data_IF_824898716098
#
_entry.id   IF_824898716098
#
_cell.length_a   1.000
_cell.length_b   1.000
_cell.length_c   1.000
_cell.angle_alpha   90.00
_cell.angle_beta   90.00
_cell.angle_gamma   90.00
#
_symmetry.space_group_name_H-M   'P 1'
#
loop_
_entity.id
_entity.type
_entity.pdbx_description
1 polymer ?
#
# COMPACT_ATOMS: atom_id res chain seq x y z
N UNK A 1 16.44 34.73 16.26
CA UNK A 1 15.03 35.09 16.44
C UNK A 1 14.47 34.25 15.43
N UNK A 2 13.75 32.90 16.14
CA UNK A 2 12.17 32.89 16.43
C UNK A 2 11.56 32.36 15.36
N UNK A 3 11.64 31.15 15.24
CA UNK A 3 10.30 30.20 14.55
C UNK A 3 9.18 30.94 15.09
N UNK A 4 8.39 31.79 14.57
CA UNK A 4 7.53 32.75 15.88
C UNK A 4 6.41 31.81 15.01
N UNK A 5 5.94 31.41 13.94
CA UNK A 5 4.78 30.34 13.99
C UNK A 5 4.78 29.93 12.94
N UNK A 6 4.11 28.27 12.91
CA UNK A 6 3.76 27.67 11.83
C UNK A 6 2.95 28.29 10.45
N UNK A 7 2.26 29.51 10.70
CA UNK A 7 2.01 30.66 9.93
C UNK A 7 2.41 30.90 8.67
N UNK A 8 4.25 30.80 9.29
CA UNK A 8 5.45 31.30 8.51
C UNK A 8 6.16 30.34 7.24
N UNK A 9 5.44 28.82 8.15
CA UNK A 9 6.00 27.89 7.02
C UNK A 9 4.61 27.83 5.93
N UNK A 10 3.83 28.13 5.99
CA UNK A 10 2.76 28.21 4.98
C UNK A 10 2.88 29.34 4.29
N UNK A 11 3.28 30.81 5.06
CA UNK A 11 3.43 32.05 4.34
C UNK A 11 5.00 31.79 3.66
N UNK A 12 5.40 30.87 3.26
CA UNK A 12 6.78 31.14 2.45
C UNK A 12 6.71 31.56 1.14
N UNK A 13 6.18 33.24 1.02
CA UNK A 13 6.61 33.49 -0.51
C UNK A 13 5.26 32.85 -1.67
N UNK A 14 3.87 32.13 -0.97
CA UNK A 14 3.37 31.74 -2.03
C UNK A 14 3.28 30.23 -2.79
N UNK A 15 5.15 29.54 -1.73
CA UNK A 15 5.30 28.44 -2.29
C UNK A 15 4.91 27.21 -1.69
N UNK A 16 4.52 27.33 -0.75
CA UNK A 16 3.82 26.13 0.58
C UNK A 16 2.73 25.50 0.04
N UNK A 17 1.50 25.96 -1.04
CA UNK A 17 0.46 25.52 -1.77
C UNK A 17 1.16 24.50 -2.45
N UNK A 18 2.75 24.99 -3.16
CA UNK A 18 3.01 23.77 -4.47
C UNK A 18 3.90 22.87 -3.81
N UNK A 19 4.51 22.90 -2.62
CA UNK A 19 5.21 22.12 -1.81
C UNK A 19 4.16 20.88 -1.13
N UNK A 20 3.35 21.53 -0.31
CA UNK A 20 2.37 20.41 0.13
C UNK A 20 1.75 20.07 -0.41
N UNK A 21 0.70 20.44 -1.78
CA UNK A 21 0.39 19.67 -2.93
C UNK A 21 1.06 18.71 -3.76
N UNK A 22 2.63 19.04 -3.70
CA UNK A 22 3.29 17.96 -4.37
C UNK A 22 3.77 16.45 -3.45
N UNK A 23 3.72 17.08 -2.18
CA UNK A 23 3.94 16.34 -1.22
C UNK A 23 2.49 15.02 -0.99
N UNK A 24 1.36 16.20 -1.12
CA UNK A 24 0.09 15.16 -1.16
C UNK A 24 -0.46 14.96 -2.15
N UNK A 25 0.00 15.01 -3.43
CA UNK A 25 0.22 13.84 -4.75
C UNK A 25 0.83 13.23 -4.75
N UNK A 26 2.45 12.98 -4.16
CA UNK A 26 3.21 11.83 -3.80
C UNK A 26 2.48 10.50 -2.81
N UNK A 27 2.13 11.33 -1.83
CA UNK A 27 1.24 10.53 -0.55
C UNK A 27 -0.05 9.78 -1.05
N UNK A 28 -0.75 10.36 -1.70
CA UNK A 28 -1.76 9.72 -2.74
C UNK A 28 -1.50 9.02 -3.67
N UNK A 29 -0.44 9.28 -4.38
CA UNK A 29 0.25 7.57 -5.30
C UNK A 29 0.57 6.75 -4.74
N UNK A 30 1.31 6.67 -3.25
CA UNK A 30 1.70 5.75 -2.57
C UNK A 30 0.47 5.12 -1.85
N UNK A 31 -0.32 5.87 -1.76
CA UNK A 31 -1.31 5.03 -0.76
C UNK A 31 -2.03 4.34 -1.73
N UNK A 32 -2.47 5.05 -2.91
CA UNK A 32 -2.79 4.10 -4.17
C UNK A 32 -2.32 2.81 -4.51
N UNK A 33 -0.94 3.25 -4.92
CA UNK A 33 0.17 1.68 -5.42
C UNK A 33 -0.17 1.03 -3.99
N UNK A 34 -0.53 1.23 -2.53
CA UNK A 34 -0.08 0.43 -1.48
C UNK A 34 -1.84 -0.09 -1.56
N UNK A 35 -2.95 0.52 -2.38
CA UNK A 35 -4.45 -0.19 -2.01
C UNK A 35 -4.34 -0.91 -3.29
N UNK A 36 -4.05 -1.03 -4.31
CA UNK A 36 -3.66 -1.83 -5.36
C UNK A 36 -2.91 -2.95 -5.11
N UNK A 37 -1.37 -2.66 -4.70
CA UNK A 37 -0.89 -3.73 -4.20
C UNK A 37 -1.59 -4.63 -3.27
N UNK A 38 -1.82 -4.38 -2.38
CA UNK A 38 -3.26 -5.37 -1.39
C UNK A 38 -4.20 -5.80 -1.52
N UNK A 39 -5.19 -5.23 -2.75
CA UNK A 39 -5.71 -5.65 -4.19
C UNK A 39 -5.28 -7.03 -4.36
N UNK A 40 -4.02 -6.66 -5.35
CA UNK A 40 -3.75 -7.98 -5.92
C UNK A 40 -3.28 -8.72 -5.17
N UNK A 41 -2.57 -8.57 -3.81
CA UNK A 41 -1.77 -9.46 -2.91
C UNK A 41 -3.61 -10.55 -2.70
N UNK A 42 -4.39 -9.65 -2.40
CA UNK A 42 -5.25 -10.86 -1.91
C UNK A 42 -6.07 -11.88 -3.35
N UNK A 43 -5.80 -11.67 -4.50
CA UNK A 43 -6.07 -12.51 -5.58
C UNK A 43 -4.90 -13.38 -5.85
N UNK A 44 -3.52 -13.10 -5.31
CA UNK A 44 -2.49 -14.17 -5.57
C UNK A 44 -2.59 -15.31 -4.46
N UNK A 45 -2.67 -14.59 -3.29
CA UNK A 45 -2.22 -15.08 -1.87
C UNK A 45 -3.96 -16.38 -2.13
N UNK A 46 -4.97 -16.13 -2.38
CA UNK A 46 -6.14 -17.03 -2.74
C UNK A 46 -6.37 -17.89 -3.61
N UNK A 47 -5.27 -18.04 -4.56
CA UNK A 47 -5.12 -18.86 -5.52
C UNK A 47 -4.06 -19.84 -4.59
N UNK A 48 -3.10 -19.55 -4.08
CA UNK A 48 -2.10 -19.80 -3.66
C UNK A 48 -2.75 -21.15 -2.31
N UNK A 49 -3.50 -20.32 -1.65
CA UNK A 49 -4.22 -20.89 -1.07
C UNK A 49 -4.87 -21.97 -1.07
N UNK A 50 -5.57 -22.17 -2.46
CA UNK A 50 -6.17 -23.37 -2.95
C UNK A 50 -5.52 -24.35 -3.29
N UNK A 51 -4.66 -23.70 -4.30
CA UNK A 51 -3.40 -24.81 -4.79
C UNK A 51 -2.94 -26.47 -3.63
N UNK A 52 -2.59 -25.07 -2.52
CA UNK A 52 -2.58 -25.89 -1.34
C UNK A 52 -3.00 -26.58 -0.51
N UNK A 53 -4.19 -26.81 -0.60
CA UNK A 53 -5.55 -27.58 -0.08
C UNK A 53 -5.69 -28.59 -1.21
N UNK A 54 -5.91 -28.48 -2.36
CA UNK A 54 -6.05 -29.63 -3.56
C UNK A 54 -4.82 -30.69 -2.97
N UNK A 55 -3.44 -30.04 -3.17
CA UNK A 55 -2.28 -30.87 -3.33
C UNK A 55 -2.35 -32.11 -1.70
N UNK A 56 -2.65 -31.26 -1.01
CA UNK A 56 -2.45 -31.87 0.55
C UNK A 56 -3.46 -32.75 0.25
N UNK A 57 -4.64 -32.61 -0.33
CA UNK A 57 -5.58 -33.93 -0.54
C UNK A 57 -5.62 -34.80 -1.45
N UNK A 58 -4.76 -34.79 -2.33
CA UNK A 58 -4.24 -35.62 -3.41
C UNK A 58 -3.40 -36.95 -2.88
N UNK A 59 -1.95 -36.38 -1.93
CA UNK A 59 -0.97 -37.46 -1.05
C UNK A 59 -1.58 -38.23 -0.48
N UNK A 60 -2.70 -37.70 0.23
CA UNK A 60 -3.81 -38.52 1.21
C UNK A 60 -4.05 -39.53 0.85
N UNK A 61 -5.03 -39.28 -0.55
CA UNK A 61 -5.39 -40.40 -1.35
C UNK A 61 -4.38 -41.70 -1.73
N UNK A 62 -2.93 -41.36 -2.49
CA UNK A 62 -2.39 -42.38 -2.97
C UNK A 62 -1.84 -43.19 -1.14
N UNK A 63 -1.72 -42.33 -0.45
CA UNK A 63 -1.09 -43.11 0.65
C UNK A 63 -1.86 -43.73 1.51
N UNK A 64 -3.29 -44.13 1.26
CA UNK A 64 -3.82 -44.79 1.54
C UNK A 64 -4.74 -46.43 0.82
N UNK A 65 -3.68 -46.27 -0.45
CA UNK A 65 -4.10 -47.45 -1.27
C UNK A 65 -2.64 -48.12 -0.91
#
# INVERSE_FOLDING_TARGET
MQWESWSAFWQMGGAAPFVWGSYGVTLALVVLELALLRRRRKDTVQRLVRWRRAVGKDVRLESGE
#
